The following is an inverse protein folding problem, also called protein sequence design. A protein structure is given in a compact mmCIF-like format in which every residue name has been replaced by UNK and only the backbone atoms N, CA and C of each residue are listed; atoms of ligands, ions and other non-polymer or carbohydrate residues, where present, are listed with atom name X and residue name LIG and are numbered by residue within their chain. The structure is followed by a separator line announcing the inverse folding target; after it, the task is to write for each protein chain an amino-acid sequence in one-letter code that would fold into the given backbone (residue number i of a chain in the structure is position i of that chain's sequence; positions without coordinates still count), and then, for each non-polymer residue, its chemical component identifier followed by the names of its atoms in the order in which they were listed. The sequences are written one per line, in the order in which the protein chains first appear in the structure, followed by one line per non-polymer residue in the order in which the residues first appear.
data_IF_717092956901
#
_entry.id   IF_717092956901
#
_cell.length_a   1.000
_cell.length_b   1.000
_cell.length_c   1.000
_cell.angle_alpha   90.00
_cell.angle_beta   90.00
_cell.angle_gamma   90.00
#
_symmetry.space_group_name_H-M   'P 1'
#
loop_
_entity.id
_entity.type
_entity.pdbx_description
1 polymer ?
#
# COMPACT_ATOMS: atom_id res chain seq x y z
N UNK A 1 -50.00 -32.09 -16.10
CA UNK A 1 -49.56 -31.30 -17.31
C UNK A 1 -48.53 -30.69 -16.27
N UNK A 2 -47.00 -31.18 -16.38
CA UNK A 2 -46.50 -30.75 -15.52
C UNK A 2 -45.90 -30.43 -14.69
N UNK A 3 -45.52 -31.39 -13.93
CA UNK A 3 -44.73 -31.44 -12.73
C UNK A 3 -42.78 -31.55 -12.83
N UNK A 4 -42.42 -30.76 -12.23
CA UNK A 4 -40.88 -30.07 -12.12
C UNK A 4 -40.05 -28.99 -12.21
N UNK A 5 -39.84 -28.32 -11.43
CA UNK A 5 -38.48 -27.63 -11.63
C UNK A 5 -37.95 -27.47 -10.26
N UNK A 6 -37.50 -28.52 -9.06
CA UNK A 6 -36.95 -28.40 -8.09
C UNK A 6 -34.94 -28.65 -8.44
N UNK A 7 -35.03 -29.29 -9.94
CA UNK A 7 -33.54 -30.12 -9.62
C UNK A 7 -32.94 -29.09 -10.63
N UNK A 8 -33.32 -27.76 -10.93
CA UNK A 8 -31.83 -26.50 -11.68
C UNK A 8 -31.31 -25.67 -10.72
N UNK A 9 -32.00 -25.72 -9.09
CA UNK A 9 -31.27 -25.05 -8.16
C UNK A 9 -30.19 -25.19 -7.50
N UNK A 10 -30.14 -26.85 -7.45
CA UNK A 10 -28.85 -26.95 -6.78
C UNK A 10 -27.81 -27.35 -7.74
N UNK A 11 -28.23 -28.03 -8.92
CA UNK A 11 -27.01 -27.94 -10.10
C UNK A 11 -26.29 -26.51 -10.48
N UNK A 12 -27.41 -25.30 -10.50
CA UNK A 12 -26.55 -24.42 -10.74
C UNK A 12 -25.82 -23.53 -9.36
N UNK A 13 -25.91 -24.39 -8.03
CA UNK A 13 -25.09 -23.94 -6.88
C UNK A 13 -24.14 -24.76 -7.16
N UNK A 14 -23.95 -25.75 -7.90
CA UNK A 14 -22.35 -26.72 -7.91
C UNK A 14 -21.89 -26.57 -8.93
N UNK A 15 -22.42 -26.00 -9.90
CA UNK A 15 -21.68 -25.10 -11.22
C UNK A 15 -20.99 -23.93 -10.83
N UNK A 16 -21.38 -23.56 -10.18
CA UNK A 16 -21.13 -21.90 -9.12
C UNK A 16 -19.81 -22.52 -8.38
N UNK A 17 -19.96 -23.59 -7.72
CA UNK A 17 -18.83 -23.94 -7.38
C UNK A 17 -17.46 -24.60 -7.87
N UNK A 18 -17.58 -24.80 -9.35
CA UNK A 18 -16.70 -25.52 -10.20
C UNK A 18 -16.44 -24.39 -11.36
N UNK A 19 -16.84 -23.08 -11.77
CA UNK A 19 -16.44 -21.59 -12.24
C UNK A 19 -15.21 -21.49 -11.29
N UNK A 20 -14.48 -21.52 -12.32
CA UNK A 20 -12.55 -21.40 -11.72
C UNK A 20 -12.23 -20.08 -11.59
N UNK A 21 -13.21 -19.48 -11.43
CA UNK A 21 -13.06 -17.64 -10.87
C UNK A 21 -12.75 -17.51 -9.52
N UNK A 22 -11.44 -16.90 -9.13
CA UNK A 22 -11.63 -16.74 -7.57
C UNK A 22 -12.50 -15.98 -7.19
N UNK A 23 -13.03 -16.35 -5.73
CA UNK A 23 -14.49 -15.94 -5.35
C UNK A 23 -13.75 -14.90 -4.00
N UNK A 24 -12.75 -14.75 -3.61
CA UNK A 24 -12.03 -14.19 -2.44
C UNK A 24 -10.50 -14.13 -3.09
N UNK A 25 -9.89 -13.47 -2.01
CA UNK A 25 -8.59 -12.91 -2.24
C UNK A 25 -8.04 -14.36 -1.94
N UNK A 26 -7.83 -15.17 -1.08
CA UNK A 26 -7.18 -16.46 -0.48
C UNK A 26 -7.25 -17.16 -2.55
N UNK A 27 -8.44 -17.65 -2.48
CA UNK A 27 -8.58 -17.97 -4.02
C UNK A 27 -7.53 -17.55 -5.38
N UNK A 28 -7.79 -15.89 -5.39
CA UNK A 28 -7.11 -14.98 -6.22
C UNK A 28 -5.47 -15.39 -5.85
N UNK A 29 -5.03 -15.44 -4.29
CA UNK A 29 -3.70 -15.27 -4.37
C UNK A 29 -2.77 -17.14 -4.74
N UNK A 30 -4.16 -18.31 -4.50
CA UNK A 30 -3.82 -19.48 -5.69
C UNK A 30 -3.69 -19.54 -6.84
N UNK A 31 -4.81 -18.56 -7.62
CA UNK A 31 -4.29 -18.34 -8.90
C UNK A 31 -2.82 -17.55 -9.67
N UNK A 32 -2.35 -16.57 -8.55
CA UNK A 32 -1.07 -16.14 -8.96
C UNK A 32 -0.41 -16.95 -8.56
N UNK A 33 -0.10 -17.92 -7.63
CA UNK A 33 0.68 -18.91 -6.98
C UNK A 33 0.91 -20.34 -8.24
N UNK A 34 -0.37 -20.94 -8.54
CA UNK A 34 -0.29 -21.29 -9.50
C UNK A 34 0.50 -21.34 -11.25
N UNK A 35 -0.13 -20.18 -11.65
CA UNK A 35 0.23 -19.01 -12.85
C UNK A 35 2.31 -19.05 -12.55
N UNK A 36 3.21 -18.84 -10.95
CA UNK A 36 4.33 -19.00 -11.22
C UNK A 36 4.60 -20.42 -11.46
N UNK A 37 4.53 -21.11 -10.91
CA UNK A 37 4.38 -22.77 -10.14
C UNK A 37 4.52 -23.18 -12.21
N UNK A 38 3.48 -22.99 -13.36
CA UNK A 38 3.28 -23.45 -14.02
C UNK A 38 4.48 -22.10 -15.34
N UNK A 39 5.21 -21.14 -15.00
CA UNK A 39 6.07 -20.16 -15.60
C UNK A 39 5.35 -19.57 -16.71
N UNK A 40 4.06 -19.15 -16.02
CA UNK A 40 3.03 -18.04 -17.11
C UNK A 40 3.52 -16.84 -16.50
N UNK A 41 4.13 -16.63 -14.99
CA UNK A 41 5.05 -15.25 -14.70
C UNK A 41 5.83 -15.99 -13.74
N UNK A 42 6.80 -14.64 -13.63
CA UNK A 42 8.04 -15.15 -12.80
C UNK A 42 7.86 -14.95 -11.71
N UNK A 43 8.88 -15.30 -10.81
CA UNK A 43 8.78 -14.75 -9.18
C UNK A 43 8.53 -13.48 -9.05
N UNK A 44 9.61 -12.39 -9.42
CA UNK A 44 9.14 -10.74 -9.06
C UNK A 44 7.60 -10.74 -9.84
N UNK A 45 6.73 -10.53 -10.82
CA UNK A 45 5.83 -10.78 -11.29
C UNK A 45 4.88 -10.83 -10.17
N UNK A 46 4.81 -12.64 -9.28
CA UNK A 46 3.88 -12.93 -8.54
C UNK A 46 3.99 -11.95 -7.02
N UNK A 47 5.34 -11.84 -6.55
CA UNK A 47 5.92 -10.99 -5.49
C UNK A 47 5.09 -9.01 -5.83
N UNK A 48 4.72 -8.93 -6.71
CA UNK A 48 4.59 -7.88 -7.39
C UNK A 48 2.88 -7.73 -7.15
N UNK A 49 2.11 -8.94 -7.87
CA UNK A 49 0.90 -8.87 -7.42
C UNK A 49 0.05 -9.18 -6.23
N UNK A 50 0.98 -10.12 -5.26
CA UNK A 50 0.62 -10.31 -3.91
C UNK A 50 0.74 -9.04 -3.37
N UNK A 51 1.88 -8.14 -3.43
CA UNK A 51 2.10 -6.68 -3.06
C UNK A 51 1.34 -5.81 -3.18
N UNK A 52 0.10 -5.84 -4.44
CA UNK A 52 -1.11 -4.83 -4.86
C UNK A 52 -1.72 -5.66 -3.70
N UNK A 53 -2.21 -6.45 -3.95
CA UNK A 53 -3.40 -6.97 -3.42
C UNK A 53 -2.94 -6.78 -1.85
N UNK A 54 -2.18 -6.94 -0.82
CA UNK A 54 -1.79 -6.13 0.39
C UNK A 54 -1.93 -4.77 0.80
N UNK A 55 -1.54 -4.19 -0.33
CA UNK A 55 -1.55 -2.90 -0.21
C UNK A 55 -3.23 -2.13 -0.53
N UNK A 56 -3.59 -2.86 -1.00
CA UNK A 56 -5.19 -2.81 -1.01
C UNK A 56 -5.77 -2.92 0.67
N UNK A 57 -5.66 -3.48 1.08
CA UNK A 57 -5.78 -3.47 2.69
C UNK A 57 -5.09 -2.57 3.92
N UNK A 58 -4.20 -1.83 3.09
CA UNK A 58 -3.27 -1.23 4.54
C UNK A 58 -4.01 -0.10 4.56
N UNK A 59 -3.90 0.56 5.70
CA UNK A 59 -4.53 1.98 6.12
C UNK A 59 -3.08 2.39 6.10
N UNK A 60 -2.90 4.17 6.27
CA UNK A 60 -2.16 5.14 6.67
C UNK A 60 -1.27 4.78 7.64
N UNK A 61 -2.11 4.35 8.81
CA UNK A 61 -1.26 3.87 10.47
C UNK A 61 -0.25 2.55 10.08
N UNK A 62 -0.43 1.70 8.75
CA UNK A 62 0.19 0.57 8.93
C UNK A 62 1.81 0.98 8.15
N UNK A 63 1.65 1.98 7.73
CA UNK A 63 3.10 2.58 6.75
C UNK A 63 3.69 3.61 7.29
N UNK A 64 2.78 4.94 8.22
CA UNK A 64 3.52 5.90 8.32
C UNK A 64 4.62 5.95 9.29
N UNK A 65 5.96 6.66 9.26
CA UNK A 65 6.41 7.36 9.77
C UNK A 65 5.94 7.52 11.30
N UNK A 66 6.13 6.81 12.42
CA UNK A 66 5.40 7.71 13.54
C UNK A 66 6.07 8.98 13.68
N UNK A 67 4.95 9.85 14.73
CA UNK A 67 5.16 11.52 14.36
C UNK A 67 6.50 11.48 15.71
N UNK A 68 6.69 11.07 16.80
CA UNK A 68 8.09 11.06 17.38
C UNK A 68 9.36 10.25 17.03
N UNK A 69 9.34 9.62 15.56
CA UNK A 69 10.61 9.68 14.38
C UNK A 69 10.95 10.15 13.54
N UNK A 70 10.26 11.30 13.50
CA UNK A 70 10.02 12.63 12.27
C UNK A 70 10.70 13.28 12.51
N UNK A 71 11.93 13.47 11.28
CA UNK A 71 12.60 14.39 11.46
C UNK A 71 11.92 15.75 11.05
N UNK A 72 12.30 16.67 11.64
CA UNK A 72 11.38 18.11 11.86
C UNK A 72 12.05 19.27 11.43
N UNK A 73 11.76 20.15 10.31
CA UNK A 73 12.63 21.53 10.70
C UNK A 73 11.78 22.65 11.27
N UNK A 74 11.90 23.06 12.25
CA UNK A 74 10.83 24.51 12.58
C UNK A 74 10.69 25.89 11.66
N UNK A 75 9.86 26.13 11.37
CA UNK A 75 9.58 27.58 10.84
C UNK A 75 10.73 28.82 11.29
N UNK A 76 10.55 28.66 12.35
CA UNK A 76 11.74 30.01 13.08
C UNK A 76 13.32 29.67 13.17
N UNK A 77 13.29 28.33 12.34
CA UNK A 77 15.17 28.18 12.78
C UNK A 77 15.93 28.52 11.62
N UNK A 78 16.58 29.11 11.81
CA UNK A 78 17.89 29.69 10.58
C UNK A 78 18.44 28.43 9.72
N UNK A 79 18.93 29.02 8.62
CA UNK A 79 19.42 28.04 8.09
C UNK A 79 20.74 27.33 7.98
N UNK A 80 21.49 28.02 8.57
CA UNK A 80 22.49 27.01 9.53
C UNK A 80 22.27 26.59 10.45
N UNK A 81 21.33 26.07 10.80
CA UNK A 81 20.67 25.05 11.70
C UNK A 81 19.89 23.92 11.11
N UNK A 82 18.90 24.39 10.02
CA UNK A 82 18.11 23.55 9.12
C UNK A 82 18.79 22.43 8.48
N UNK A 83 20.32 23.40 7.48
CA UNK A 83 20.79 22.77 6.64
C UNK A 83 21.67 21.34 7.35
N UNK A 84 22.53 21.22 8.46
CA UNK A 84 23.07 20.52 8.71
C UNK A 84 22.20 19.08 9.28
N UNK A 85 20.60 19.37 9.33
CA UNK A 85 19.88 18.69 9.99
C UNK A 85 19.14 17.79 8.71
N UNK A 86 19.06 18.62 8.03
CA UNK A 86 18.83 18.44 6.32
C UNK A 86 19.92 17.30 5.50
N UNK A 87 21.24 17.52 5.96
CA UNK A 87 22.53 16.86 5.38
C UNK A 87 22.17 15.36 6.06
N UNK A 88 22.51 15.36 7.19
CA UNK A 88 22.55 14.15 8.08
C UNK A 88 20.81 13.56 7.96
N UNK A 89 20.31 13.87 8.18
CA UNK A 89 19.05 13.08 7.39
C UNK A 89 18.89 12.31 6.25
N UNK A 90 19.39 13.34 5.42
CA UNK A 90 19.15 12.80 3.90
C UNK A 90 18.20 12.73 2.90
N UNK A 91 16.93 12.83 3.45
CA UNK A 91 16.09 12.85 3.09
C UNK A 91 14.99 13.98 2.19
N UNK A 92 14.21 13.82 1.15
CA UNK A 92 13.99 15.37 0.09
C UNK A 92 13.26 15.58 0.84
N UNK A 93 12.23 15.89 1.18
CA UNK A 93 10.92 16.44 2.24
C UNK A 93 11.24 16.38 3.73
N UNK A 94 10.94 17.53 4.20
CA UNK A 94 10.88 17.46 5.91
C UNK A 94 9.38 18.20 5.97
N UNK A 95 8.68 17.97 6.98
CA UNK A 95 7.38 18.39 7.73
C UNK A 95 7.99 19.75 8.50
N UNK A 96 7.57 21.07 8.05
CA UNK A 96 8.12 21.88 8.23
C UNK A 96 6.55 22.25 9.92
N UNK A 97 7.34 22.75 11.21
CA UNK A 97 6.62 22.50 12.37
C UNK A 97 6.20 24.14 12.74
N UNK A 98 5.82 24.57 13.42
CA UNK A 98 5.19 25.81 13.81
C UNK A 98 5.75 25.96 14.98
N UNK A 99 4.84 26.08 16.25
CA UNK A 99 5.22 26.23 18.05
C UNK A 99 5.11 25.18 18.80
N UNK A 100 5.17 23.82 18.30
CA UNK A 100 5.23 22.73 18.59
C UNK A 100 5.22 21.88 17.08
N UNK A 101 5.26 20.17 17.54
CA UNK A 101 5.43 19.10 16.47
C UNK A 101 3.83 18.89 16.43
N UNK A 102 2.64 19.37 17.17
CA UNK A 102 1.29 19.40 16.88
C UNK A 102 1.08 19.92 15.30
N UNK A 103 2.00 21.20 15.02
CA UNK A 103 1.28 22.38 13.84
C UNK A 103 2.09 22.08 12.96
N UNK A 104 1.85 21.14 12.24
CA UNK A 104 2.77 21.07 10.55
C UNK A 104 1.94 22.26 9.70
N UNK A 105 2.88 23.39 9.36
CA UNK A 105 2.55 24.10 9.17
C UNK A 105 3.01 24.36 7.24
N UNK A 106 3.63 23.37 7.01
CA UNK A 106 4.21 22.66 5.40
C UNK A 106 5.20 21.56 5.31
N UNK A 107 5.51 21.84 4.58
CA UNK A 107 7.08 20.76 3.73
C UNK A 107 7.87 21.89 2.88
N UNK A 108 8.89 21.62 3.98
CA UNK A 108 10.64 21.93 3.06
C UNK A 108 10.75 20.69 2.14
N UNK A 109 11.38 21.26 1.17
CA UNK A 109 12.24 20.25 -0.18
C UNK A 109 13.20 20.34 0.08
N UNK A 110 13.71 19.38 0.37
CA UNK A 110 15.75 19.85 0.13
C UNK A 110 16.65 20.31 -1.01
N UNK A 111 15.92 20.09 -2.40
CA UNK A 111 16.45 20.76 -3.61
C UNK A 111 16.29 21.99 -3.43
N UNK A 112 14.86 22.49 -2.30
CA UNK A 112 14.80 23.74 -2.65
C UNK A 112 15.71 25.10 -1.70
N UNK A 113 16.81 24.30 -0.81
CA UNK A 113 17.80 25.09 -0.40
C UNK A 113 19.13 25.04 -0.77
N UNK A 114 18.95 24.63 -2.33
CA UNK A 114 19.78 24.76 -3.62
C UNK A 114 20.25 25.91 -4.09
N UNK A 115 18.34 26.60 -4.20
CA UNK A 115 18.51 27.48 -4.61
C UNK A 115 19.25 29.51 -4.08
#
# INVERSE_FOLDING_TARGET
MSEDNGTGRWFKRLTETFSGEPKDLEDLLEVITHARERGIINQDASEMLEGVLRVAELQVRDIMVARSQMVVVSRDDPPEKILPAVIEAGHSRYPVIGEDRDQVVGILLAKDLLR
#
